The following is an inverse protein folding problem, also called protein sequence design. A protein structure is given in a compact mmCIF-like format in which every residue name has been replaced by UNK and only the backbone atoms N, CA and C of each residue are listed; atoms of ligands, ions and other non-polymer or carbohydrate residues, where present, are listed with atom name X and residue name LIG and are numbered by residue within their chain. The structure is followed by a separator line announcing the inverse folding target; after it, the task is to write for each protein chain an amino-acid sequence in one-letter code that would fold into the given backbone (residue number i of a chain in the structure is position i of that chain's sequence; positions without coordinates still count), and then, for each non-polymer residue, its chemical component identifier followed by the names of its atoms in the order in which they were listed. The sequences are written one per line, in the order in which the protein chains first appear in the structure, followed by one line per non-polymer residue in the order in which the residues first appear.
data_IF_909055037181
#
_entry.id   IF_909055037181
#
_cell.length_a   1.000
_cell.length_b   1.000
_cell.length_c   1.000
_cell.angle_alpha   90.00
_cell.angle_beta   90.00
_cell.angle_gamma   90.00
#
_symmetry.space_group_name_H-M   'P 1'
#
loop_
_entity.id
_entity.type
_entity.pdbx_description
1 polymer ?
#
# COMPACT_ATOMS: atom_id res chain seq x y z
N UNK A 1 -13.27 5.25 14.40
CA UNK A 1 -14.08 6.83 14.99
C UNK A 1 -13.51 6.72 16.44
N UNK A 2 -12.99 8.01 16.80
CA UNK A 2 -12.74 8.13 18.16
C UNK A 2 -13.48 9.46 18.53
N UNK A 3 -13.61 9.71 19.96
CA UNK A 3 -14.35 10.75 20.78
C UNK A 3 -13.54 10.97 21.45
N UNK A 4 -13.10 12.23 22.14
CA UNK A 4 -12.75 13.25 22.89
C UNK A 4 -13.99 13.91 24.19
N UNK A 5 -13.78 13.00 25.11
CA UNK A 5 -15.04 13.57 25.88
C UNK A 5 -14.77 15.16 26.74
N UNK A 6 -14.06 15.59 26.82
CA UNK A 6 -13.20 16.35 27.88
C UNK A 6 -13.59 17.50 26.83
N UNK A 7 -13.83 17.67 25.37
CA UNK A 7 -13.37 18.68 24.34
C UNK A 7 -14.84 18.41 23.55
N UNK A 8 -15.99 17.76 23.77
CA UNK A 8 -16.68 17.39 23.03
C UNK A 8 -16.70 17.08 21.64
N UNK A 9 -15.39 16.68 20.96
CA UNK A 9 -14.95 16.48 19.89
C UNK A 9 -14.99 15.01 19.54
N UNK A 10 -15.41 14.55 17.81
CA UNK A 10 -15.04 13.32 17.20
C UNK A 10 -14.16 13.66 16.32
N UNK A 11 -13.37 12.23 16.09
CA UNK A 11 -12.52 11.93 15.09
C UNK A 11 -13.13 11.28 14.25
N UNK A 12 -13.63 11.65 13.01
CA UNK A 12 -13.67 11.00 11.55
C UNK A 12 -13.13 10.89 10.51
N UNK A 13 -12.21 9.31 10.61
CA UNK A 13 -11.45 8.99 9.32
C UNK A 13 -12.45 8.74 8.45
N UNK A 14 -12.34 9.18 7.07
CA UNK A 14 -13.17 8.43 5.67
C UNK A 14 -11.93 8.63 4.79
N UNK A 15 -12.47 8.11 3.60
CA UNK A 15 -12.06 7.89 2.41
C UNK A 15 -11.01 9.09 2.05
N UNK A 16 -11.86 10.18 1.74
CA UNK A 16 -11.20 11.49 1.55
C UNK A 16 -10.13 12.47 3.02
N UNK A 17 -10.42 12.26 4.31
CA UNK A 17 -9.45 12.36 4.41
C UNK A 17 -10.11 12.45 6.32
N UNK A 18 -9.68 12.56 7.72
CA UNK A 18 -9.46 12.42 8.65
C UNK A 18 -10.17 14.05 9.36
N UNK A 19 -11.26 14.37 10.03
CA UNK A 19 -11.75 15.17 10.31
C UNK A 19 -12.13 15.44 11.86
N UNK A 20 -12.51 16.63 12.26
CA UNK A 20 -12.32 16.73 13.48
C UNK A 20 -14.14 17.37 13.72
N UNK A 21 -14.97 17.22 14.58
CA UNK A 21 -16.19 17.67 14.50
C UNK A 21 -16.21 17.93 16.27
N UNK A 22 -16.48 18.86 16.20
CA UNK A 22 -16.63 19.80 17.50
C UNK A 22 -18.58 19.78 17.77
N UNK A 23 -18.74 19.12 18.39
CA UNK A 23 -20.35 18.73 18.68
C UNK A 23 -21.44 19.65 19.15
N UNK A 24 -20.94 20.55 20.22
CA UNK A 24 -21.85 21.44 20.99
C UNK A 24 -21.77 22.69 20.34
N UNK A 25 -20.95 23.05 18.99
CA UNK A 25 -20.50 24.10 17.90
C UNK A 25 -20.73 23.89 16.56
N UNK A 26 -20.95 22.56 17.07
CA UNK A 26 -20.93 21.79 14.78
C UNK A 26 -19.93 22.35 14.01
N UNK A 27 -18.46 22.75 14.12
CA UNK A 27 -17.84 22.89 13.47
C UNK A 27 -16.94 22.09 13.02
N UNK A 28 -16.66 22.02 11.81
CA UNK A 28 -16.05 21.15 11.13
C UNK A 28 -14.67 21.35 10.71
N UNK A 29 -13.41 20.70 10.75
CA UNK A 29 -12.33 20.94 10.12
C UNK A 29 -11.62 19.70 9.81
N UNK A 30 -10.95 20.12 9.07
CA UNK A 30 -10.38 18.96 8.00
C UNK A 30 -8.75 18.68 8.56
N UNK A 31 -8.40 17.62 9.63
CA UNK A 31 -7.29 17.22 9.65
C UNK A 31 -6.33 17.41 8.79
N UNK A 32 -6.55 16.03 7.44
CA UNK A 32 -5.99 15.82 7.14
C UNK A 32 -6.11 15.23 5.84
N UNK A 33 -6.09 15.41 5.13
CA UNK A 33 -6.29 14.90 3.41
C UNK A 33 -5.94 13.51 3.42
N UNK A 34 -6.47 12.47 3.38
CA UNK A 34 -5.94 11.08 3.22
C UNK A 34 -5.69 11.45 1.47
N UNK A 35 -4.72 11.55 0.83
CA UNK A 35 -4.34 10.54 -0.39
C UNK A 35 -4.39 9.33 -0.73
N UNK A 36 -5.58 9.17 -1.06
CA UNK A 36 -5.68 8.01 -1.33
C UNK A 36 -5.41 8.01 -2.99
N UNK A 37 -3.94 6.93 -2.47
CA UNK A 37 -3.40 6.87 -3.96
C UNK A 37 -4.44 4.87 -3.49
N UNK A 38 -4.96 5.32 -5.10
CA UNK A 38 -5.37 3.97 -5.84
C UNK A 38 -4.20 2.77 -5.33
N UNK A 39 -2.95 2.73 -4.93
CA UNK A 39 -2.30 1.48 -4.55
C UNK A 39 -3.01 0.46 -3.62
N UNK A 40 -4.26 0.08 -4.05
CA UNK A 40 -4.70 -1.36 -3.63
C UNK A 40 -3.22 -2.14 -3.90
N UNK A 41 -2.14 -2.29 -3.34
CA UNK A 41 -1.49 -3.37 -3.12
C UNK A 41 -2.52 -4.68 -2.70
N UNK A 42 -2.54 -5.71 -3.98
CA UNK A 42 -3.08 -6.72 -3.17
C UNK A 42 -2.31 -7.26 -2.06
N UNK A 43 -2.74 -8.02 -0.95
CA UNK A 43 -2.65 -8.61 0.16
C UNK A 43 -1.06 -9.89 -0.34
N UNK A 44 -0.93 -10.15 -1.61
CA UNK A 44 0.18 -10.61 -2.10
C UNK A 44 0.14 -10.14 -3.45
N UNK A 45 1.53 -9.08 -3.69
CA UNK A 45 2.26 -9.21 -5.09
C UNK A 45 3.21 -10.22 -4.93
N UNK A 46 3.26 -11.26 -5.82
CA UNK A 46 4.44 -12.06 -5.92
C UNK A 46 5.24 -11.51 -6.53
N UNK A 47 6.26 -11.29 -6.63
CA UNK A 47 7.15 -10.08 -7.12
C UNK A 47 8.54 -11.95 -7.84
N UNK A 48 8.14 -12.33 -9.02
CA UNK A 48 8.74 -13.34 -9.77
C UNK A 48 10.10 -12.38 -10.30
N UNK A 49 11.49 -12.16 -9.51
CA UNK A 49 12.52 -11.83 -10.14
C UNK A 49 12.47 -12.27 -11.66
N UNK A 50 12.36 -12.85 -12.55
CA UNK A 50 12.77 -12.82 -13.77
C UNK A 50 14.26 -12.15 -14.19
N UNK A 51 15.09 -13.39 -13.24
CA UNK A 51 16.35 -13.71 -13.32
C UNK A 51 17.28 -15.13 -14.01
N UNK A 52 17.64 -15.64 -14.86
CA UNK A 52 18.05 -16.04 -16.02
C UNK A 52 17.77 -18.24 -15.53
N UNK A 53 16.82 -18.16 -16.40
CA UNK A 53 17.39 -19.70 -16.57
C UNK A 53 18.65 -19.61 -17.59
N UNK A 54 19.83 -20.12 -16.00
CA UNK A 54 21.21 -20.32 -16.67
C UNK A 54 21.09 -21.38 -17.24
N UNK A 55 20.85 -21.34 -18.74
CA UNK A 55 20.75 -22.73 -19.52
C UNK A 55 22.74 -22.69 -19.93
N UNK A 56 22.81 -24.28 -18.43
CA UNK A 56 24.14 -25.06 -18.63
C UNK A 56 23.93 -25.42 -19.42
N UNK A 57 24.33 -25.04 -21.02
CA UNK A 57 24.82 -25.44 -22.21
C UNK A 57 26.31 -26.36 -21.82
N UNK A 58 26.80 -26.99 -21.48
CA UNK A 58 27.66 -27.97 -21.21
C UNK A 58 28.01 -29.39 -21.34
N UNK A 59 27.75 -29.61 -22.93
CA UNK A 59 27.69 -30.42 -23.46
C UNK A 59 28.82 -30.54 -24.68
N UNK A 60 30.14 -30.76 -24.25
CA UNK A 60 31.09 -30.91 -25.11
C UNK A 60 31.52 -32.65 -25.50
N UNK A 61 30.82 -33.25 -25.98
CA UNK A 61 30.57 -34.65 -27.15
C UNK A 61 30.97 -33.85 -28.09
N UNK A 62 32.58 -33.59 -28.42
CA UNK A 62 32.72 -33.10 -30.26
C UNK A 62 33.78 -34.57 -30.25
N UNK A 63 33.32 -35.93 -30.77
CA UNK A 63 34.25 -36.63 -31.81
C UNK A 63 34.19 -36.25 -32.25
N UNK A 64 35.38 -36.21 -33.17
CA UNK A 64 36.09 -36.12 -34.53
C UNK A 64 37.35 -36.49 -34.97
N UNK A 65 37.14 -37.80 -35.81
CA UNK A 65 38.34 -38.52 -36.14
C UNK A 65 38.79 -38.09 -37.30
N UNK A 66 39.55 -37.84 -37.74
CA UNK A 66 40.69 -37.84 -38.39
C UNK A 66 41.98 -37.93 -38.57
#
# INVERSE_FOLDING_TARGET
MGYAEENNVVFLKTPVGLFMIHLESFQFKKLLRTKIYPYYYPFESVCIAETDIRGGRDGTDLLHNT
#
